data_IF_506637440287
#
_entry.id   IF_506637440287
#
_cell.length_a   1.000
_cell.length_b   1.000
_cell.length_c   1.000
_cell.angle_alpha   90.00
_cell.angle_beta   90.00
_cell.angle_gamma   90.00
#
_symmetry.space_group_name_H-M   'P 1'
#
loop_
_entity.id
_entity.type
_entity.pdbx_description
1 polymer ?
#
# COMPACT_ATOMS: atom_id res chain seq x y z
N UNK A 1 -28.97 9.63 28.72
CA UNK A 1 -27.26 9.26 28.61
C UNK A 1 -27.15 9.90 27.12
N UNK A 2 -25.73 11.24 27.52
CA UNK A 2 -25.45 12.08 26.16
C UNK A 2 -24.83 10.80 25.43
N UNK A 3 -24.56 11.16 24.35
CA UNK A 3 -24.12 10.06 23.13
C UNK A 3 -22.78 11.12 22.81
N UNK A 4 -22.01 9.97 22.97
CA UNK A 4 -19.93 9.90 22.71
C UNK A 4 -20.28 11.21 21.67
N UNK A 5 -20.61 11.39 20.83
CA UNK A 5 -20.10 12.42 19.79
C UNK A 5 -20.87 13.87 20.49
N UNK A 6 -22.13 14.05 21.33
CA UNK A 6 -22.38 15.00 21.74
C UNK A 6 -21.07 16.14 23.19
N UNK A 7 -20.09 14.71 23.52
CA UNK A 7 -19.12 14.85 24.42
C UNK A 7 -18.50 15.90 23.84
N UNK A 8 -18.30 15.43 22.16
CA UNK A 8 -17.15 16.30 21.53
C UNK A 8 -17.68 17.44 20.37
N UNK A 9 -19.15 18.20 20.67
CA UNK A 9 -19.26 18.86 20.12
C UNK A 9 -18.79 20.64 19.92
N UNK A 10 -18.10 20.50 20.89
CA UNK A 10 -17.86 22.05 21.17
C UNK A 10 -15.81 22.17 20.30
N UNK A 11 -15.75 21.13 20.45
CA UNK A 11 -14.74 20.60 19.32
C UNK A 11 -14.81 20.50 17.78
N UNK A 12 -15.90 19.62 17.63
CA UNK A 12 -16.11 20.43 16.55
C UNK A 12 -16.61 21.05 15.82
N UNK A 13 -17.52 21.95 16.56
CA UNK A 13 -17.87 23.35 16.43
C UNK A 13 -16.31 24.30 15.88
N UNK A 14 -15.55 24.02 16.76
CA UNK A 14 -14.07 25.26 16.73
C UNK A 14 -13.78 24.97 15.49
N UNK A 15 -13.41 23.55 15.54
CA UNK A 15 -12.92 22.67 14.25
C UNK A 15 -13.22 23.50 13.12
N UNK A 16 -14.98 23.07 12.85
CA UNK A 16 -15.19 24.46 11.90
C UNK A 16 -15.68 25.59 11.73
N UNK A 17 -15.61 26.19 12.44
CA UNK A 17 -15.17 27.48 13.10
C UNK A 17 -13.79 28.39 11.86
N UNK A 18 -12.71 27.32 12.60
CA UNK A 18 -11.23 27.21 12.15
C UNK A 18 -11.27 27.29 10.49
N UNK A 19 -11.88 25.90 10.05
CA UNK A 19 -11.55 25.76 8.49
C UNK A 19 -12.60 27.06 7.99
N UNK A 20 -13.59 27.53 8.14
CA UNK A 20 -14.35 28.61 7.96
C UNK A 20 -13.54 29.64 8.05
N UNK A 21 -13.16 30.05 8.70
CA UNK A 21 -12.40 31.40 8.92
C UNK A 21 -11.18 31.26 7.85
N UNK A 22 -10.47 30.36 8.35
CA UNK A 22 -9.22 29.99 6.90
C UNK A 22 -9.68 30.06 5.91
N UNK A 23 -11.29 29.41 5.42
CA UNK A 23 -11.71 29.66 3.68
C UNK A 23 -12.15 30.73 3.38
N UNK A 24 -12.25 31.77 4.55
CA UNK A 24 -12.87 33.30 4.22
C UNK A 24 -11.97 34.26 4.45
N UNK A 25 -10.45 34.19 4.75
CA UNK A 25 -9.30 34.86 4.86
C UNK A 25 -9.29 35.71 6.13
N UNK A 26 -10.17 35.06 7.25
CA UNK A 26 -10.92 36.14 8.06
C UNK A 26 -9.38 36.17 9.74
N UNK A 27 -9.95 37.22 10.22
CA UNK A 27 -8.20 37.04 11.41
C UNK A 27 -8.75 35.60 11.88
N UNK A 28 -7.03 35.23 12.37
CA UNK A 28 -7.32 33.45 13.14
C UNK A 28 -6.64 33.74 14.08
N UNK A 29 -6.97 32.73 15.11
CA UNK A 29 -5.75 32.49 15.95
C UNK A 29 -4.42 32.08 15.63
N UNK A 30 -3.14 32.10 16.24
CA UNK A 30 -2.40 31.57 16.17
C UNK A 30 -2.07 30.28 15.94
N UNK A 31 -1.48 29.61 15.52
CA UNK A 31 -1.43 27.92 15.31
C UNK A 31 -1.12 26.97 16.72
N UNK A 32 -0.26 28.25 17.70
CA UNK A 32 0.08 27.27 18.83
C UNK A 32 -1.21 27.58 19.62
N UNK A 33 -1.89 28.37 19.60
CA UNK A 33 -2.91 29.24 20.58
C UNK A 33 -4.00 27.86 20.16
N UNK A 34 -4.15 27.69 18.73
CA UNK A 34 -5.15 26.95 18.19
C UNK A 34 -4.79 24.90 18.96
N UNK A 35 -4.01 24.64 18.76
CA UNK A 35 -3.59 23.69 19.20
C UNK A 35 -3.75 23.65 20.98
N UNK A 36 -3.48 24.78 21.71
CA UNK A 36 -3.75 24.48 23.03
C UNK A 36 -5.25 24.63 23.44
N UNK A 37 -6.09 25.30 22.54
CA UNK A 37 -7.65 25.37 22.61
C UNK A 37 -8.14 23.86 22.32
N UNK A 38 -7.44 23.14 21.35
CA UNK A 38 -8.13 22.05 21.41
C UNK A 38 -8.06 21.32 22.12
N UNK A 39 -6.68 21.26 22.77
CA UNK A 39 -6.20 20.36 23.26
C UNK A 39 -6.70 20.44 24.70
N UNK A 40 -7.36 21.65 25.04
CA UNK A 40 -8.05 21.66 26.29
C UNK A 40 -9.53 21.39 26.24
N UNK A 41 -9.85 21.18 24.70
CA UNK A 41 -11.74 20.91 24.46
C UNK A 41 -11.33 19.02 24.25
N UNK A 42 -10.40 18.77 23.78
CA UNK A 42 -10.19 17.03 23.60
C UNK A 42 -10.29 16.94 25.56
N UNK A 43 -9.61 17.31 26.40
CA UNK A 43 -9.42 17.39 27.76
C UNK A 43 -10.65 16.93 27.92
N UNK A 44 -11.46 18.10 28.21
CA UNK A 44 -12.67 18.38 28.50
C UNK A 44 -13.76 17.33 28.17
N UNK A 45 -13.65 17.15 26.80
CA UNK A 45 -14.36 16.01 26.26
C UNK A 45 -14.43 14.27 26.65
N UNK A 46 -13.35 14.54 26.82
CA UNK A 46 -12.69 12.92 27.84
C UNK A 46 -13.45 13.00 29.35
N UNK A 47 -13.37 13.71 29.84
CA UNK A 47 -13.93 13.96 31.31
C UNK A 47 -15.62 13.81 31.06
N UNK A 48 -16.38 14.66 29.80
CA UNK A 48 -17.52 14.37 30.17
C UNK A 48 -17.56 13.26 29.32
N UNK A 49 -17.08 12.30 28.57
CA UNK A 49 -17.31 10.82 28.40
C UNK A 49 -17.25 9.95 29.07
N UNK A 50 -16.39 10.23 30.51
CA UNK A 50 -16.01 9.78 31.36
C UNK A 50 -17.18 9.82 32.53
N UNK A 51 -17.47 10.98 32.79
CA UNK A 51 -18.59 10.94 33.61
C UNK A 51 -20.15 10.14 32.88
N UNK A 52 -20.22 10.18 31.54
CA UNK A 52 -21.15 9.22 30.97
C UNK A 52 -21.04 7.71 30.87
N UNK A 53 -20.15 7.56 31.38
CA UNK A 53 -19.66 5.96 31.93
C UNK A 53 -19.32 5.35 30.88
N UNK A 54 -18.74 6.16 29.53
CA UNK A 54 -18.03 5.57 28.54
C UNK A 54 -16.97 4.67 28.79
N UNK A 55 -16.61 3.53 28.31
CA UNK A 55 -15.46 2.81 28.35
C UNK A 55 -14.56 3.62 28.02
N UNK A 56 -12.86 3.58 28.82
CA UNK A 56 -11.62 3.95 28.10
C UNK A 56 -11.20 4.01 26.76
N UNK A 57 -11.56 2.49 26.75
CA UNK A 57 -11.11 2.32 25.28
C UNK A 57 -11.64 3.18 24.32
N UNK A 58 -13.09 3.33 24.59
CA UNK A 58 -13.85 4.05 23.14
C UNK A 58 -14.06 5.51 23.69
N UNK A 59 -13.71 5.95 24.08
CA UNK A 59 -12.86 7.49 24.81
C UNK A 59 -11.84 7.94 23.53
N UNK A 60 -10.71 6.75 23.84
CA UNK A 60 -9.51 6.74 23.46
C UNK A 60 -9.31 7.21 22.33
N UNK A 61 -9.89 5.78 21.53
CA UNK A 61 -10.71 5.66 20.36
C UNK A 61 -11.17 6.65 19.68
N UNK A 62 -11.86 7.34 20.42
CA UNK A 62 -13.12 8.56 19.67
C UNK A 62 -12.25 9.80 19.64
N UNK A 63 -11.67 10.05 20.69
CA UNK A 63 -10.05 10.90 20.70
C UNK A 63 -9.34 10.60 19.72
N UNK A 64 -8.94 9.98 19.42
CA UNK A 64 -8.11 9.94 18.44
C UNK A 64 -8.50 10.26 17.07
N UNK A 65 -9.42 9.71 16.33
CA UNK A 65 -10.68 9.85 15.54
C UNK A 65 -10.76 11.49 14.86
N UNK A 66 -10.82 12.45 16.66
CA UNK A 66 -11.18 13.74 16.63
C UNK A 66 -9.81 14.01 16.44
N UNK A 67 -8.50 14.05 16.87
CA UNK A 67 -7.30 14.44 16.36
C UNK A 67 -6.69 14.18 15.25
N UNK A 68 -7.14 13.04 14.63
CA UNK A 68 -7.00 13.07 13.06
C UNK A 68 -7.87 14.06 12.40
N UNK A 69 -8.52 14.39 12.59
CA UNK A 69 -9.38 15.24 11.72
C UNK A 69 -9.30 16.64 12.20
N UNK A 70 -8.52 17.11 13.08
CA UNK A 70 -8.11 18.24 13.84
C UNK A 70 -7.00 18.82 12.98
N UNK A 71 -6.13 17.38 13.07
CA UNK A 71 -4.95 17.92 12.69
C UNK A 71 -4.50 18.02 11.14
N UNK A 72 -6.03 17.67 10.33
CA UNK A 72 -5.91 18.08 8.79
C UNK A 72 -6.95 19.13 8.97
N UNK A 73 -7.52 19.65 9.78
CA UNK A 73 -7.88 21.03 9.81
C UNK A 73 -6.70 22.50 9.76
N UNK A 74 -5.87 21.96 11.16
CA UNK A 74 -4.65 23.09 11.87
C UNK A 74 -3.71 22.82 10.49
N UNK A 75 -3.36 21.82 10.10
CA UNK A 75 -2.49 22.17 8.44
C UNK A 75 -2.74 23.05 7.36
N UNK A 76 -4.46 23.09 7.27
CA UNK A 76 -5.03 24.17 6.10
C UNK A 76 -4.23 25.34 6.59
N UNK A 77 -3.91 25.81 8.29
CA UNK A 77 -3.32 26.78 8.79
C UNK A 77 -2.46 27.51 7.77
N UNK A 78 -2.58 28.90 6.97
CA UNK A 78 -1.42 29.72 6.89
C UNK A 78 -0.25 29.68 7.24
N UNK A 79 0.04 29.71 8.57
CA UNK A 79 0.81 29.39 9.37
C UNK A 79 2.05 27.96 9.46
N UNK A 80 0.83 27.23 8.84
CA UNK A 80 1.21 25.79 9.41
C UNK A 80 2.71 25.65 8.18
N UNK A 81 2.05 26.05 7.24
CA UNK A 81 3.61 25.95 5.75
C UNK A 81 4.63 26.71 6.13
N UNK A 82 4.49 27.75 6.92
CA UNK A 82 5.99 28.66 6.91
C UNK A 82 6.32 28.20 8.14
N UNK A 83 5.66 27.28 9.66
CA UNK A 83 6.38 26.82 10.30
C UNK A 83 7.25 25.63 10.03
N UNK A 84 6.50 24.93 8.99
CA UNK A 84 6.82 23.72 8.38
C UNK A 84 8.48 23.73 7.50
N UNK A 85 8.61 24.92 7.41
CA UNK A 85 9.54 25.57 5.63
C UNK A 85 10.80 26.02 6.69
N UNK A 86 10.70 27.10 7.97
CA UNK A 86 11.20 27.93 8.99
C UNK A 86 11.88 27.08 9.86
N UNK A 87 11.25 25.56 10.63
CA UNK A 87 11.80 24.69 11.40
C UNK A 87 11.41 25.52 12.93
N UNK A 88 10.91 26.53 13.03
CA UNK A 88 10.93 27.84 13.87
C UNK A 88 9.60 27.63 14.60
N UNK A 89 9.08 27.23 15.57
CA UNK A 89 8.15 27.47 16.85
C UNK A 89 6.85 26.96 17.07
N UNK A 90 6.97 26.19 15.93
CA UNK A 90 5.35 25.58 15.64
C UNK A 90 5.51 24.01 16.38
N UNK A 91 4.39 24.12 17.85
CA UNK A 91 4.42 22.24 18.03
C UNK A 91 4.00 21.25 17.80
N UNK A 92 4.52 20.28 17.45
CA UNK A 92 4.47 19.23 17.22
C UNK A 92 2.97 18.44 16.70
N UNK A 93 2.28 18.34 15.54
CA UNK A 93 0.79 18.03 15.31
C UNK A 93 0.08 17.02 16.73
N UNK A 94 -1.17 17.16 16.92
CA UNK A 94 -1.46 16.54 18.43
C UNK A 94 -1.60 15.17 18.16
N UNK A 95 -1.85 14.70 16.97
CA UNK A 95 -1.43 13.19 17.00
C UNK A 95 -0.14 12.34 17.31
N UNK A 96 1.14 13.54 17.16
CA UNK A 96 2.67 13.19 18.07
C UNK A 96 2.37 13.68 19.25
N UNK A 97 1.61 14.70 19.58
CA UNK A 97 1.66 15.16 21.66
C UNK A 97 1.00 13.98 22.02
N UNK A 98 0.10 13.27 21.68
CA UNK A 98 -0.82 12.62 22.31
C UNK A 98 -0.93 11.65 22.21
N UNK A 99 -0.90 11.27 21.11
CA UNK A 99 -1.00 9.55 20.59
C UNK A 99 0.15 8.49 20.13
N UNK A 100 1.42 9.16 19.79
CA UNK A 100 2.97 9.20 19.29
C UNK A 100 2.83 8.92 18.19
N UNK A 101 2.02 8.84 16.79
CA UNK A 101 1.57 8.77 15.94
C UNK A 101 1.98 9.82 15.03
N UNK A 102 2.58 9.45 14.15
CA UNK A 102 2.86 10.38 12.42
C UNK A 102 2.19 9.73 11.33
N UNK A 103 1.05 9.16 11.60
CA UNK A 103 0.28 8.58 10.89
C UNK A 103 -1.33 8.49 10.98
N UNK A 104 -1.51 9.53 11.31
CA UNK A 104 -3.04 9.28 12.00
C UNK A 104 -4.01 9.63 10.82
N UNK A 105 -3.50 10.12 9.57
CA UNK A 105 -4.56 9.90 7.97
C UNK A 105 -4.87 8.70 7.78
N UNK A 106 -4.18 7.35 7.89
CA UNK A 106 -4.06 6.27 7.55
C UNK A 106 -4.59 5.23 8.54
N UNK A 107 -3.94 5.30 10.02
CA UNK A 107 -4.70 4.74 11.27
C UNK A 107 -5.64 4.96 11.75
N UNK A 108 -6.28 6.27 10.92
CA UNK A 108 -7.99 6.26 11.70
C UNK A 108 -8.68 5.60 10.72
N UNK A 109 -8.58 4.87 9.07
CA UNK A 109 -9.46 4.08 8.68
C UNK A 109 -9.22 2.55 9.29
N UNK A 110 -7.93 2.60 9.70
CA UNK A 110 -7.60 1.16 10.31
C UNK A 110 -8.50 1.24 11.70
N UNK A 111 -8.36 1.86 12.65
CA UNK A 111 -9.16 2.10 13.70
C UNK A 111 -10.56 2.07 13.63
N UNK A 112 -11.17 2.61 12.39
CA UNK A 112 -12.42 2.61 12.27
C UNK A 112 -12.90 0.90 11.42
N UNK A 113 -12.32 0.57 11.01
CA UNK A 113 -12.27 -0.79 10.17
C UNK A 113 -12.32 -2.02 10.95
N UNK A 114 -11.87 -1.44 12.33
CA UNK A 114 -11.27 -2.51 13.08
C UNK A 114 -12.68 -2.76 14.45
N UNK A 115 -13.77 -1.71 14.34
CA UNK A 115 -14.98 -1.29 15.00
C UNK A 115 -15.71 -2.49 14.89
N UNK A 116 -15.93 -3.33 16.01
CA UNK A 116 -17.29 -4.39 16.35
C UNK A 116 -18.73 -3.97 16.20
N UNK A 117 -19.53 -5.05 16.53
CA UNK A 117 -21.37 -4.52 16.60
C UNK A 117 -21.39 -3.89 18.14
N UNK A 118 -20.08 -3.83 18.97
CA UNK A 118 -20.59 -2.99 20.05
C UNK A 118 -19.82 -1.66 20.27
N UNK A 119 -19.44 -1.24 19.11
CA UNK A 119 -18.82 0.12 19.23
C UNK A 119 -19.15 1.09 18.25
N UNK A 120 -20.84 1.23 18.07
CA UNK A 120 -21.54 2.27 17.48
C UNK A 120 -21.72 3.08 17.80
N UNK A 121 -21.04 3.95 19.27
CA UNK A 121 -21.22 5.30 19.63
C UNK A 121 -19.83 5.64 18.97
N UNK A 122 -18.43 5.12 18.98
CA UNK A 122 -17.32 5.02 18.80
C UNK A 122 -17.50 5.12 17.24
N UNK A 123 -17.93 4.33 16.27
CA UNK A 123 -18.66 4.44 15.05
C UNK A 123 -19.11 5.69 14.59
N UNK A 124 -19.66 6.23 15.35
CA UNK A 124 -20.39 7.36 15.06
C UNK A 124 -19.88 8.57 15.09
N UNK A 125 -18.65 8.75 15.61
CA UNK A 125 -17.66 9.61 15.94
C UNK A 125 -16.94 9.65 14.97
N UNK A 126 -16.14 8.04 13.97
CA UNK A 126 -15.28 8.45 13.14
C UNK A 126 -16.55 8.67 11.47
N UNK A 127 -17.67 8.13 11.68
CA UNK A 127 -18.76 8.56 10.74
C UNK A 127 -18.86 10.22 10.55
N UNK A 128 -18.97 10.68 11.97
CA UNK A 128 -19.12 12.54 11.81
C UNK A 128 -17.69 12.90 11.13
N UNK A 129 -16.37 12.68 11.89
CA UNK A 129 -15.43 12.94 11.36
C UNK A 129 -15.24 13.38 9.53
N UNK A 130 -15.79 12.22 9.00
CA UNK A 130 -15.92 11.58 7.06
C UNK A 130 -16.88 13.46 6.71
N UNK A 131 -17.82 12.98 7.72
CA UNK A 131 -19.13 13.74 6.90
C UNK A 131 -18.42 15.26 7.18
N UNK A 132 -17.92 15.34 8.63
CA UNK A 132 -17.23 16.87 8.22
C UNK A 132 -16.23 17.22 7.06
N UNK A 133 -15.43 16.32 6.28
CA UNK A 133 -14.46 16.67 5.30
C UNK A 133 -13.26 16.04 5.76
N UNK A 134 -13.18 15.10 6.85
CA UNK A 134 -11.45 14.45 6.85
C UNK A 134 -11.55 13.68 5.61
N UNK A 135 -10.70 13.72 5.09
CA UNK A 135 -9.84 12.88 3.80
C UNK A 135 -8.91 12.46 4.34
N UNK A 136 -8.01 12.47 4.81
CA UNK A 136 -6.79 11.45 5.28
C UNK A 136 -6.30 10.56 4.34
N UNK A 137 -5.72 9.36 4.42
CA UNK A 137 -5.24 8.71 2.69
C UNK A 137 -6.11 9.50 1.53
N UNK A 138 -7.21 9.65 1.67
CA UNK A 138 -8.15 9.60 0.47
C UNK A 138 -8.20 11.41 -0.05
N UNK A 139 -7.18 12.27 0.34
CA UNK A 139 -6.57 13.36 0.29
C UNK A 139 -7.27 13.58 -1.72
N UNK A 140 -6.53 12.95 -2.12
CA UNK A 140 -6.97 13.34 -3.88
C UNK A 140 -8.75 13.21 -3.85
N UNK A 141 -9.29 12.70 -3.46
CA UNK A 141 -10.85 12.29 -3.97
C UNK A 141 -11.69 13.23 -3.32
N UNK A 142 -12.51 14.17 -4.68
CA UNK A 142 -13.38 15.15 -4.34
C UNK A 142 -14.76 14.92 -4.47
N UNK A 143 -15.81 15.14 -3.47
CA UNK A 143 -16.68 14.41 -3.54
C UNK A 143 -17.12 13.13 -3.01
N UNK A 144 -18.37 12.29 -2.88
CA UNK A 144 -18.52 11.24 -2.68
C UNK A 144 -18.93 9.80 -3.53
N UNK A 145 -18.39 10.29 -4.50
CA UNK A 145 -18.40 9.22 -5.28
C UNK A 145 -17.21 8.01 -5.57
N UNK A 146 -15.72 8.38 -4.76
CA UNK A 146 -15.04 7.91 -4.48
C UNK A 146 -15.36 6.62 -3.32
N UNK A 147 -14.06 6.44 -2.57
CA UNK A 147 -14.02 5.21 -1.98
C UNK A 147 -14.33 5.84 -0.24
N UNK A 148 -13.96 7.14 -0.10
CA UNK A 148 -14.87 8.05 0.46
C UNK A 148 -16.30 8.06 0.90
N UNK A 149 -17.07 8.33 0.12
CA UNK A 149 -18.30 7.70 -0.54
C UNK A 149 -18.91 6.39 0.03
N UNK A 150 -18.04 5.38 -0.77
CA UNK A 150 -18.18 3.88 -0.29
C UNK A 150 -18.43 3.91 1.74
N UNK A 151 -16.93 4.49 1.80
CA UNK A 151 -16.72 4.08 3.77
C UNK A 151 -17.96 4.86 4.52
N UNK A 152 -18.26 6.36 3.81
CA UNK A 152 -19.68 6.87 4.70
C UNK A 152 -21.02 5.96 4.58
N UNK A 153 -21.27 5.69 3.52
CA UNK A 153 -22.50 4.86 3.05
C UNK A 153 -22.37 3.09 3.97
N UNK A 154 -21.34 2.72 3.93
CA UNK A 154 -21.12 1.71 4.77
C UNK A 154 -20.99 1.92 6.23
N UNK A 155 -20.73 2.12 6.86
CA UNK A 155 -20.44 2.89 8.35
C UNK A 155 -21.64 3.78 8.77
N UNK A 156 -22.44 4.73 7.85
CA UNK A 156 -23.50 5.07 8.07
C UNK A 156 -24.57 3.91 8.50
N UNK A 157 -24.79 2.91 7.20
CA UNK A 157 -25.88 2.32 7.51
C UNK A 157 -25.85 0.95 9.14
N UNK A 158 -24.39 1.18 9.46
CA UNK A 158 -24.47 0.39 10.54
C UNK A 158 -24.69 1.65 12.23
N UNK A 159 -24.80 2.86 11.78
CA UNK A 159 -25.56 3.70 13.05
C UNK A 159 -27.02 3.61 13.54
N UNK A 160 -26.88 3.85 14.71
CA UNK A 160 -28.35 3.72 15.22
C UNK A 160 -28.91 4.51 14.52
N UNK A 161 -28.42 5.69 14.60
CA UNK A 161 -29.35 6.84 13.60
C UNK A 161 -29.32 7.03 12.16
N UNK A 162 -29.24 6.24 11.21
CA UNK A 162 -28.88 6.41 10.16
C UNK A 162 -29.19 7.15 9.17
N UNK A 163 -28.05 7.85 8.54
CA UNK A 163 -28.12 9.23 7.91
C UNK A 163 -28.74 8.70 6.59
N UNK A 164 -29.54 9.94 6.01
CA UNK A 164 -30.01 9.67 5.14
C UNK A 164 -29.28 9.78 3.79
N UNK A 165 -29.32 8.61 2.79
CA UNK A 165 -28.54 8.28 1.78
C UNK A 165 -28.38 9.87 1.03
N UNK A 166 -26.70 10.77 0.52
CA UNK A 166 -26.84 11.55 0.22
C UNK A 166 -27.44 11.56 -1.64
N UNK A 167 -27.23 10.04 -2.27
CA UNK A 167 -27.52 10.29 -3.63
C UNK A 167 -29.09 10.24 -3.03
N UNK A 168 -29.84 9.89 -2.30
CA UNK A 168 -31.75 9.52 -2.41
C UNK A 168 -32.80 10.45 -2.12
N UNK A 169 -31.33 11.29 -1.64
CA UNK A 169 -32.32 12.91 -1.35
C UNK A 169 -33.08 13.66 -2.94
N UNK A 170 -32.50 12.91 -3.96
CA UNK A 170 -32.30 13.44 -5.61
C UNK A 170 -33.79 12.73 -5.52
N UNK A 171 -33.16 11.65 -5.48
CA UNK A 171 -34.55 10.36 -5.88
C UNK A 171 -35.55 10.39 -5.26
N UNK A 172 -35.75 10.55 -3.67
CA UNK A 172 -36.93 10.56 -2.88
C UNK A 172 -38.05 11.73 -3.02
N UNK A 173 -38.99 11.74 -3.00
CA UNK A 173 -39.76 12.65 -3.35
C UNK A 173 -40.29 13.33 -1.67
N UNK A 174 -40.18 13.97 -1.72
CA UNK A 174 -39.95 15.05 -0.42
C UNK A 174 -41.48 16.20 -0.31
N UNK A 175 -42.06 15.70 -1.41
CA UNK A 175 -43.66 16.45 -1.32
C UNK A 175 -44.55 15.52 -2.51
N UNK A 176 -45.96 15.94 -2.05
CA UNK A 176 -46.82 15.05 -3.27
C UNK A 176 -46.98 16.43 -4.11
N UNK A 177 -46.36 16.30 -4.70
CA UNK A 177 -46.85 17.69 -6.31
C UNK A 177 -46.88 16.22 -7.52
N UNK A 178 -47.48 16.45 -8.70
CA UNK A 178 -47.90 15.84 -9.59
C UNK A 178 -46.65 15.60 -10.53
N UNK A 179 -46.10 13.86 -10.22
CA UNK A 179 -45.07 13.68 -11.34
C UNK A 179 -45.64 13.13 -12.15
N UNK A 180 -46.85 13.71 -13.15
CA UNK A 180 -46.79 13.21 -14.22
C UNK A 180 -46.27 13.72 -15.62
N UNK A 181 -44.86 14.13 -15.69
CA UNK A 181 -44.17 13.93 -16.62
C UNK A 181 -42.91 13.48 -16.25
N UNK A 182 -43.04 12.14 -17.30
CA UNK A 182 -42.28 11.27 -17.16
C UNK A 182 -40.75 11.49 -17.08
N UNK A 183 -40.03 11.05 -16.15
CA UNK A 183 -38.45 11.34 -16.18
C UNK A 183 -37.40 10.88 -17.17
N UNK A 184 -36.72 11.47 -17.83
CA UNK A 184 -35.38 11.53 -19.12
C UNK A 184 -35.03 9.57 -18.45
N UNK A 185 -34.93 8.84 -19.66
CA UNK A 185 -34.35 7.83 -19.33
C UNK A 185 -32.56 7.78 -18.92
N UNK A 186 -32.41 7.12 -17.41
CA UNK A 186 -30.96 7.05 -17.37
C UNK A 186 -30.53 5.48 -17.62
N UNK A 187 -28.83 5.45 -17.66
CA UNK A 187 -27.97 5.15 -18.35
C UNK A 187 -28.36 3.17 -17.98
N UNK A 188 -29.01 2.36 -18.52
CA UNK A 188 -29.12 0.82 -18.48
C UNK A 188 -28.09 -0.09 -17.59
N UNK A 189 -28.38 -0.30 -16.61
CA UNK A 189 -27.79 -1.32 -15.89
C UNK A 189 -27.67 -2.44 -16.74
N UNK A 190 -26.07 -3.48 -17.60
CA UNK A 190 -26.11 -3.65 -18.09
C UNK A 190 -26.02 -5.13 -17.59
N UNK A 191 -26.52 -5.91 -16.09
CA UNK A 191 -25.97 -6.95 -15.86
C UNK A 191 -26.75 -8.12 -16.21
N UNK A 192 -27.71 -8.19 -17.71
CA UNK A 192 -28.06 -9.20 -17.76
C UNK A 192 -27.70 -10.17 -18.93
N UNK A 193 -26.27 -9.96 -19.79
CA UNK A 193 -25.84 -10.54 -21.05
C UNK A 193 -25.01 -11.27 -20.38
N UNK A 194 -24.16 -12.09 -19.63
CA UNK A 194 -23.50 -12.87 -19.33
C UNK A 194 -23.17 -14.22 -19.51
N UNK A 195 -24.14 -15.00 -18.82
CA UNK A 195 -24.57 -16.25 -19.13
C UNK A 195 -23.87 -17.41 -20.53
N UNK A 196 -23.92 -16.42 -21.99
CA UNK A 196 -23.76 -17.19 -23.27
C UNK A 196 -22.68 -17.04 -23.85
N UNK A 197 -21.77 -16.17 -22.96
CA UNK A 197 -20.40 -15.78 -23.06
C UNK A 197 -19.67 -16.57 -22.20
N UNK A 198 -20.19 -16.75 -21.16
CA UNK A 198 -18.90 -17.92 -20.56
C UNK A 198 -18.57 -19.24 -20.99
N UNK A 199 -19.55 -19.58 -21.58
CA UNK A 199 -19.26 -21.02 -22.25
C UNK A 199 -18.85 -21.08 -23.46
N UNK A 200 -18.44 -20.04 -23.89
CA UNK A 200 -17.26 -20.05 -25.71
C UNK A 200 -15.85 -19.22 -25.02
N UNK A 201 -16.10 -18.95 -23.96
CA UNK A 201 -14.56 -18.73 -23.13
C UNK A 201 -13.60 -19.70 -22.88
N UNK A 202 -14.50 -20.85 -22.14
CA UNK A 202 -14.08 -22.47 -21.79
C UNK A 202 -13.51 -22.91 -22.68
N UNK A 203 -13.88 -22.92 -24.05
CA UNK A 203 -13.71 -23.69 -25.08
C UNK A 203 -12.19 -23.44 -25.44
N UNK A 204 -11.76 -22.28 -25.84
CA UNK A 204 -10.83 -21.43 -26.05
C UNK A 204 -9.43 -21.36 -25.17
N UNK A 205 -10.13 -21.61 -24.17
CA UNK A 205 -8.88 -21.73 -22.78
C UNK A 205 -7.75 -23.03 -22.59
N UNK A 206 -8.64 -23.81 -22.80
CA UNK A 206 -8.06 -25.21 -23.08
C UNK A 206 -7.19 -25.60 -24.68
N UNK A 207 -7.80 -25.13 -25.85
CA UNK A 207 -7.09 -25.18 -27.14
C UNK A 207 -5.91 -24.58 -27.29
N UNK A 208 -5.87 -23.28 -26.87
CA UNK A 208 -4.46 -22.49 -27.16
C UNK A 208 -3.12 -23.22 -26.20
N UNK A 209 -3.42 -23.75 -25.02
CA UNK A 209 -2.09 -24.30 -24.29
C UNK A 209 -1.80 -25.52 -25.25
N UNK A 210 -2.57 -26.28 -25.58
CA UNK A 210 -2.14 -27.58 -26.35
C UNK A 210 -1.33 -27.31 -28.00
N UNK A 211 -2.01 -25.99 -28.63
CA UNK A 211 -1.19 -25.30 -29.62
C UNK A 211 0.10 -24.72 -29.52
N UNK A 212 0.12 -24.41 -27.70
CA UNK A 212 1.41 -23.71 -27.59
C UNK A 212 2.43 -24.95 -27.10
N UNK A 213 2.06 -25.69 -27.16
CA UNK A 213 2.94 -27.03 -26.63
C UNK A 213 3.74 -27.70 -27.79
N UNK A 214 2.22 -27.64 -28.79
CA UNK A 214 2.79 -28.29 -30.30
C UNK A 214 4.30 -27.45 -30.55
N UNK A 215 3.91 -26.16 -30.97
CA UNK A 215 5.06 -25.83 -31.36
C UNK A 215 6.24 -25.04 -30.34
N UNK A 216 6.41 -25.35 -29.29
CA UNK A 216 7.50 -25.21 -28.53
C UNK A 216 8.46 -26.48 -29.02
N UNK A 217 7.77 -27.89 -29.25
CA UNK A 217 8.40 -29.00 -29.13
C UNK A 217 9.11 -28.78 -31.05
N UNK A 218 8.41 -28.03 -31.82
CA UNK A 218 9.27 -27.73 -33.36
C UNK A 218 10.31 -26.96 -33.26
N UNK A 219 10.68 -26.15 -32.14
CA UNK A 219 11.45 -25.25 -32.34
C UNK A 219 12.71 -25.49 -31.09
N UNK A 220 13.75 -26.58 -31.58
CA UNK A 220 14.53 -26.50 -30.50
C UNK A 220 15.65 -24.87 -30.15
N UNK A 221 16.41 -25.21 -28.92
CA UNK A 221 16.78 -23.76 -28.05
C UNK A 221 18.09 -23.12 -28.90
N UNK A 222 18.35 -21.75 -29.01
CA UNK A 222 18.65 -20.98 -30.24
C UNK A 222 20.25 -20.93 -29.52
N UNK A 223 21.32 -21.15 -30.20
CA UNK A 223 22.46 -20.60 -30.19
C UNK A 223 22.58 -19.31 -30.89
N UNK A 224 22.67 -18.41 -29.95
CA UNK A 224 22.87 -17.02 -30.35
C UNK A 224 24.30 -16.78 -30.83
N UNK A 225 24.38 -15.93 -31.74
CA UNK A 225 25.57 -14.91 -32.19
C UNK A 225 25.99 -13.87 -30.80
N UNK A 226 27.16 -14.90 -29.66
CA UNK A 226 27.60 -14.32 -29.13
C UNK A 226 28.27 -12.80 -28.96
N UNK A 227 28.82 -11.96 -29.94
CA UNK A 227 29.79 -10.76 -29.95
C UNK A 227 28.72 -9.67 -30.40
N UNK A 228 27.27 -10.13 -30.77
CA UNK A 228 26.58 -8.91 -30.32
C UNK A 228 25.51 -8.69 -29.37
N UNK A 229 25.06 -9.72 -28.64
CA UNK A 229 24.72 -9.88 -27.59
C UNK A 229 25.41 -9.31 -26.62
N UNK A 230 26.64 -9.56 -26.29
CA UNK A 230 27.82 -9.16 -25.02
C UNK A 230 27.96 -7.66 -25.46
N UNK A 231 27.50 -6.77 -26.34
CA UNK A 231 28.12 -5.79 -26.92
C UNK A 231 26.88 -4.97 -26.77
N UNK A 232 25.56 -5.57 -26.45
CA UNK A 232 24.55 -4.92 -25.40
C UNK A 232 24.41 -5.38 -24.18
N UNK A 233 24.35 -6.46 -23.56
CA UNK A 233 25.08 -6.08 -22.45
C UNK A 233 25.82 -5.37 -21.89
N UNK A 234 27.05 -4.95 -22.18
CA UNK A 234 28.07 -4.34 -22.15
C UNK A 234 27.26 -2.42 -21.80
N UNK A 235 26.23 -2.61 -22.71
CA UNK A 235 25.78 -1.20 -22.78
C UNK A 235 24.62 -0.78 -21.67
N UNK A 236 23.75 -1.94 -21.93
CA UNK A 236 23.11 -2.20 -20.58
C UNK A 236 23.43 -1.87 -19.27
N UNK A 237 25.05 -2.26 -19.23
CA UNK A 237 24.82 -2.04 -17.33
C UNK A 237 25.12 -0.70 -17.18
N UNK A 238 25.13 -0.01 -18.14
CA UNK A 238 25.21 1.63 -18.03
C UNK A 238 24.01 2.19 -17.61
N UNK A 239 22.66 1.32 -17.25
CA UNK A 239 21.75 2.04 -16.83
C UNK A 239 21.98 1.92 -15.12
N UNK A 240 21.79 3.37 -14.33
CA UNK A 240 21.88 3.07 -12.91
C UNK A 240 20.69 1.97 -12.29
N UNK A 241 20.74 1.28 -11.36
CA UNK A 241 19.82 0.78 -10.79
C UNK A 241 18.85 -0.26 -11.78
N UNK A 242 19.31 -0.91 -12.92
CA UNK A 242 18.78 -1.26 -13.80
C UNK A 242 19.57 -3.10 -14.15
N UNK A 243 18.55 -4.02 -14.03
CA UNK A 243 18.94 -5.26 -14.51
C UNK A 243 18.32 -5.24 -16.46
N UNK A 244 19.04 -5.83 -16.89
CA UNK A 244 18.26 -5.60 -18.07
C UNK A 244 19.58 -6.35 -18.79
N UNK A 245 18.72 -7.67 -19.61
CA UNK A 245 19.67 -8.77 -20.26
C UNK A 245 19.16 -8.70 -21.87
N UNK A 246 20.14 -8.91 -22.43
CA UNK A 246 19.88 -8.92 -23.81
C UNK A 246 20.11 -10.45 -24.41
N UNK A 247 18.99 -10.87 -25.14
CA UNK A 247 18.90 -12.05 -25.96
C UNK A 247 18.75 -12.21 -27.82
N UNK A 248 19.98 -12.57 -28.61
CA UNK A 248 19.44 -12.24 -30.28
C UNK A 248 19.21 -14.00 -30.50
N UNK A 249 18.45 -14.09 -31.48
CA UNK A 249 18.14 -14.98 -32.25
C UNK A 249 18.94 -15.22 -33.46
N UNK A 250 18.75 -16.17 -34.48
CA UNK A 250 19.39 -16.65 -35.49
C UNK A 250 19.09 -15.56 -36.74
N UNK A 251 18.02 -15.00 -36.40
CA UNK A 251 17.66 -14.09 -37.49
C UNK A 251 17.80 -13.01 -37.17
N UNK A 252 18.70 -12.56 -35.91
CA UNK A 252 19.17 -11.32 -35.90
C UNK A 252 18.27 -10.40 -34.99
N UNK A 253 17.35 -11.15 -34.63
CA UNK A 253 15.97 -10.35 -33.84
C UNK A 253 16.75 -10.19 -32.05
N UNK A 254 16.64 -8.89 -31.92
CA UNK A 254 17.23 -8.23 -30.42
C UNK A 254 15.85 -8.54 -29.84
N UNK A 255 15.60 -9.36 -28.35
CA UNK A 255 15.09 -9.19 -27.26
C UNK A 255 15.84 -8.52 -26.40
N UNK A 256 15.49 -7.54 -25.47
CA UNK A 256 16.04 -7.07 -24.41
C UNK A 256 14.89 -7.01 -23.27
N UNK A 257 15.08 -7.76 -22.22
CA UNK A 257 14.31 -8.10 -20.86
C UNK A 257 15.08 -7.67 -19.71
N UNK A 258 14.21 -7.69 -18.81
CA UNK A 258 14.69 -7.00 -17.39
C UNK A 258 13.45 -5.37 -16.92
N UNK A 259 14.64 -4.75 -16.34
CA UNK A 259 14.13 -3.49 -15.47
C UNK A 259 14.99 -2.24 -15.43
N UNK A 260 14.10 -1.40 -15.67
CA UNK A 260 14.76 0.33 -15.34
C UNK A 260 14.69 0.83 -13.89
N UNK A 261 15.29 1.65 -13.68
CA UNK A 261 15.13 2.80 -12.49
C UNK A 261 14.15 3.66 -12.24
N UNK A 262 14.67 4.58 -13.46
CA UNK A 262 13.70 5.79 -13.43
C UNK A 262 12.56 5.60 -14.80
N UNK A 263 11.51 6.59 -14.79
CA UNK A 263 10.58 6.17 -16.25
C UNK A 263 11.03 6.66 -17.05
N UNK A 264 12.15 7.49 -16.79
CA UNK A 264 12.74 8.11 -18.27
C UNK A 264 13.99 7.40 -18.93
N UNK A 265 14.29 6.28 -17.90
CA UNK A 265 15.12 5.65 -18.66
C UNK A 265 14.67 4.10 -19.48
N UNK A 266 13.47 4.05 -19.65
CA UNK A 266 12.89 2.78 -20.69
C UNK A 266 12.86 3.62 -22.11
N UNK A 267 12.43 4.80 -22.36
CA UNK A 267 12.34 5.48 -23.80
C UNK A 267 14.12 5.37 -24.41
N UNK A 268 14.81 5.53 -23.52
CA UNK A 268 16.40 5.79 -23.64
C UNK A 268 16.81 4.00 -23.88
N UNK A 269 17.22 3.17 -23.18
CA UNK A 269 17.11 1.88 -23.19
C UNK A 269 16.26 1.53 -24.76
N UNK A 270 15.02 2.10 -25.07
CA UNK A 270 14.58 1.95 -26.73
C UNK A 270 14.97 2.49 -27.63
N UNK A 271 15.70 3.83 -27.03
CA UNK A 271 16.29 4.61 -28.21
C UNK A 271 17.71 3.93 -28.64
N UNK A 272 18.37 3.68 -27.52
CA UNK A 272 20.44 3.43 -27.70
C UNK A 272 20.07 2.29 -28.39
N UNK A 273 19.20 1.47 -27.63
CA UNK A 273 19.59 -0.35 -28.40
C UNK A 273 19.15 0.15 -29.60
N UNK A 274 18.12 0.69 -29.86
CA UNK A 274 17.93 0.50 -31.35
C UNK A 274 18.75 0.85 -32.41
N UNK A 275 19.86 1.89 -31.47
CA UNK A 275 20.84 2.86 -32.50
C UNK A 275 21.96 2.04 -32.81
N UNK A 276 22.04 0.41 -32.27
CA UNK A 276 23.43 -0.01 -31.96
C UNK A 276 23.63 -1.07 -33.65
N UNK A 277 24.59 -0.50 -33.97
CA UNK A 277 25.04 -1.55 -35.08
C UNK A 277 24.81 -2.94 -35.15
N UNK A 278 23.82 -3.11 -35.95
CA UNK A 278 23.62 -5.23 -35.86
C UNK A 278 22.37 -5.52 -35.16
N UNK A 279 21.74 -4.72 -34.42
CA UNK A 279 19.95 -4.70 -33.97
C UNK A 279 19.26 -4.95 -35.18
N UNK A 280 18.18 -5.64 -35.22
CA UNK A 280 17.15 -5.72 -35.66
C UNK A 280 15.83 -6.62 -35.37
N UNK A 281 15.10 -5.22 -35.54
CA UNK A 281 13.40 -5.23 -35.03
C UNK A 281 13.65 -5.50 -33.51
N UNK A 282 14.45 -4.93 -32.77
CA UNK A 282 14.34 -5.29 -30.81
C UNK A 282 12.91 -4.95 -30.41
N UNK A 283 12.64 -5.89 -29.71
CA UNK A 283 11.33 -6.27 -28.72
C UNK A 283 11.78 -6.02 -27.34
N UNK A 284 11.11 -5.03 -27.09
CA UNK A 284 11.46 -4.80 -25.61
C UNK A 284 10.67 -5.02 -24.42
N UNK A 285 10.85 -5.98 -23.33
CA UNK A 285 9.81 -6.37 -22.24
C UNK A 285 10.42 -5.86 -21.10
N UNK A 286 10.39 -4.60 -20.99
CA UNK A 286 11.19 -3.98 -19.61
C UNK A 286 9.81 -3.38 -18.98
N UNK A 287 10.61 -3.63 -17.54
CA UNK A 287 9.26 -3.21 -16.49
C UNK A 287 9.80 -2.11 -15.98
N UNK A 288 9.52 -0.83 -15.08
CA UNK A 288 10.12 -0.21 -14.06
C UNK A 288 9.68 -0.63 -12.61
N UNK A 289 10.78 -0.69 -12.21
CA UNK A 289 11.31 -0.83 -11.14
C UNK A 289 11.77 0.31 -9.92
N UNK A 290 10.98 1.06 -9.84
CA UNK A 290 11.96 2.65 -8.74
C UNK A 290 12.29 2.31 -7.25
N UNK A 291 13.65 2.88 -7.42
CA UNK A 291 13.85 3.06 -5.75
C UNK A 291 12.94 2.61 -4.56
N UNK A 292 13.34 1.75 -3.50
CA UNK A 292 14.12 0.73 -3.26
C UNK A 292 14.36 -0.21 -3.78
N UNK A 293 13.30 -0.52 -4.55
CA UNK A 293 13.11 -2.37 -5.38
C UNK A 293 14.01 -2.57 -6.19
N UNK A 294 14.55 -1.74 -6.79
CA UNK A 294 15.74 -2.09 -7.72
C UNK A 294 16.77 -2.56 -7.02
N UNK A 295 17.13 -1.81 -5.97
CA UNK A 295 18.33 -1.88 -5.02
C UNK A 295 18.59 -3.22 -4.40
N UNK A 296 17.33 -3.53 -3.64
CA UNK A 296 16.91 -4.88 -3.21
C UNK A 296 16.92 -5.98 -4.18
N UNK A 297 16.40 -5.34 -5.12
CA UNK A 297 16.59 -6.74 -6.22
C UNK A 297 18.32 -6.96 -6.32
N UNK A 298 19.02 -5.95 -6.53
CA UNK A 298 20.30 -6.42 -6.91
C UNK A 298 21.45 -7.00 -5.59
N UNK A 299 20.76 -6.61 -4.60
CA UNK A 299 21.47 -7.34 -3.17
C UNK A 299 21.09 -8.50 -3.36
N UNK A 300 20.01 -9.02 -3.41
CA UNK A 300 19.30 -10.31 -3.25
C UNK A 300 19.30 -11.11 -4.40
N UNK A 301 19.53 -10.97 -5.77
CA UNK A 301 19.53 -11.45 -6.97
C UNK A 301 20.88 -13.10 -7.09
N UNK A 302 22.23 -12.47 -6.91
CA UNK A 302 22.63 -13.65 -6.09
C UNK A 302 22.44 -14.74 -5.51
N UNK A 303 21.95 -14.39 -4.26
CA UNK A 303 21.14 -15.25 -3.64
C UNK A 303 19.80 -16.49 -4.19
N UNK A 304 18.95 -15.67 -4.85
CA UNK A 304 18.03 -16.45 -5.52
C UNK A 304 18.23 -17.39 -6.35
N UNK A 305 19.72 -16.83 -6.90
CA UNK A 305 19.82 -17.41 -7.74
C UNK A 305 20.56 -18.88 -7.56
N UNK A 306 21.54 -18.44 -6.45
CA UNK A 306 22.06 -20.05 -5.52
C UNK A 306 20.52 -20.93 -5.04
N UNK A 307 19.54 -20.30 -4.76
CA UNK A 307 18.50 -21.17 -4.46
C UNK A 307 17.90 -22.26 -5.46
N UNK A 308 18.09 -21.41 -6.20
CA UNK A 308 17.39 -22.01 -7.18
C UNK A 308 18.40 -23.24 -8.22
N UNK A 309 19.93 -22.45 -8.15
CA UNK A 309 20.92 -23.55 -9.02
C UNK A 309 21.44 -24.69 -7.95
N UNK A 310 20.74 -24.93 -6.11
CA UNK A 310 21.07 -25.74 -5.38
C UNK A 310 19.96 -26.08 -5.37
N UNK A 311 18.81 -26.04 -5.75
CA UNK A 311 17.90 -26.57 -5.56
C UNK A 311 17.29 -26.47 -3.79
N UNK A 312 17.46 -25.60 -3.23
CA UNK A 312 17.08 -25.92 -1.75
C UNK A 312 15.64 -25.58 -1.58
N UNK A 313 15.21 -24.61 -2.41
CA UNK A 313 13.50 -24.44 -2.26
C UNK A 313 13.19 -23.36 -1.46
N UNK A 314 13.70 -22.33 -1.28
CA UNK A 314 12.96 -21.50 -0.17
C UNK A 314 11.88 -21.03 -1.17
N UNK A 315 11.01 -20.73 -0.91
CA UNK A 315 9.74 -19.81 -1.93
C UNK A 315 9.01 -18.61 -1.33
N UNK A 316 8.65 -17.64 -1.78
CA UNK A 316 7.37 -16.62 -1.48
C UNK A 316 6.70 -16.56 -2.39
N UNK A 317 5.31 -16.91 -2.11
CA UNK A 317 3.74 -16.82 -2.47
C UNK A 317 3.21 -15.48 -1.82
N UNK A 318 2.25 -14.73 -2.80
CA UNK A 318 1.25 -14.43 -2.02
C UNK A 318 -0.05 -15.07 -2.22
N UNK A 319 -0.57 -15.32 -1.79
CA UNK A 319 -2.08 -16.41 -2.26
C UNK A 319 -2.85 -15.13 -2.43
N UNK A 320 -3.26 -14.24 -2.04
CA UNK A 320 -4.22 -13.09 -1.88
C UNK A 320 -3.93 -11.84 -3.48
N UNK A 321 -2.79 -12.78 -4.47
CA UNK A 321 -2.74 -11.78 -5.10
C UNK A 321 -3.20 -12.26 -6.41
N UNK A 322 -4.50 -11.33 -7.38
CA UNK A 322 -4.50 -12.48 -8.46
C UNK A 322 -3.79 -12.10 -9.18
N UNK A 323 -2.86 -12.42 -10.66
CA UNK A 323 -2.57 -11.90 -11.43
C UNK A 323 -1.37 -11.21 -10.67
N UNK A 324 -0.51 -11.20 -9.98
CA UNK A 324 0.20 -10.50 -9.03
C UNK A 324 -0.04 -9.09 -8.83
N UNK A 325 -1.52 -8.74 -8.95
CA UNK A 325 -2.03 -7.36 -8.38
C UNK A 325 -2.59 -7.70 -6.84
N UNK A 326 -2.53 -7.01 -6.29
CA UNK A 326 -3.15 -7.11 -4.88
C UNK A 326 -4.75 -5.63 -4.73
N UNK A 327 -5.20 -5.51 -4.48
CA UNK A 327 -6.42 -4.24 -4.76
C UNK A 327 -6.44 -3.86 -3.52
N UNK A 328 -6.61 -2.49 -3.56
CA UNK A 328 -6.99 -2.24 -1.85
C UNK A 328 -7.91 -2.43 -1.11
N UNK A 329 -7.78 -2.46 0.12
CA UNK A 329 -8.32 -3.40 1.25
C UNK A 329 -8.14 -4.80 0.64
N UNK A 330 -7.49 -5.36 0.10
CA UNK A 330 -6.85 -6.94 0.10
C UNK A 330 -6.08 -7.35 1.25
N UNK A 331 -5.99 -8.03 2.27
CA UNK A 331 -5.29 -8.64 2.79
C UNK A 331 -3.94 -9.01 2.61
N UNK A 332 -2.79 -8.70 2.73
CA UNK A 332 -1.60 -8.74 2.48
C UNK A 332 -1.40 -10.26 2.68
N UNK A 333 -1.43 -11.78 2.40
CA UNK A 333 -1.08 -12.56 3.35
C UNK A 333 -0.09 -13.22 2.17
N UNK A 334 1.14 -13.48 2.78
CA UNK A 334 2.35 -14.04 2.35
C UNK A 334 2.38 -15.53 2.69
N UNK A 335 3.14 -16.54 1.98
CA UNK A 335 3.23 -18.13 2.54
C UNK A 335 4.93 -18.44 1.98
N UNK A 336 5.34 -18.37 2.74
CA UNK A 336 6.58 -18.96 2.94
C UNK A 336 7.20 -20.12 3.05
N UNK A 337 7.67 -20.78 2.08
CA UNK A 337 8.26 -22.43 2.39
C UNK A 337 9.86 -22.39 2.46
N UNK A 338 9.82 -22.49 3.66
CA UNK A 338 11.42 -23.11 3.84
C UNK A 338 12.20 -23.82 3.17
N UNK A 339 13.74 -23.92 2.85
CA UNK A 339 14.22 -24.73 2.16
C UNK A 339 14.05 -25.90 2.86
N UNK A 340 14.91 -26.78 2.29
CA UNK A 340 14.85 -28.26 2.36
C UNK A 340 16.09 -28.22 3.67
N UNK A 341 16.28 -27.54 4.51
CA UNK A 341 17.13 -27.69 5.56
C UNK A 341 16.83 -26.83 6.97
N UNK A 342 16.83 -26.81 7.94
CA UNK A 342 16.65 -26.01 8.64
C UNK A 342 17.22 -24.26 8.82
N UNK A 343 16.68 -23.41 8.84
CA UNK A 343 16.67 -21.91 8.88
C UNK A 343 16.27 -21.19 9.63
N UNK A 344 16.78 -19.96 9.57
CA UNK A 344 16.38 -18.86 9.98
C UNK A 344 15.43 -18.14 8.56
N UNK A 345 14.52 -17.50 9.00
CA UNK A 345 13.63 -16.92 7.68
C UNK A 345 13.50 -15.49 8.28
N UNK A 346 13.54 -14.40 7.22
CA UNK A 346 13.00 -12.98 7.58
C UNK A 346 12.17 -12.57 6.11
N UNK A 347 11.04 -12.13 6.96
CA UNK A 347 10.39 -11.85 5.66
C UNK A 347 10.30 -10.36 5.27
N UNK A 348 10.22 -9.25 4.54
CA UNK A 348 10.41 -7.73 4.67
C UNK A 348 9.47 -7.60 3.33
N UNK A 349 8.76 -6.39 3.45
CA UNK A 349 8.22 -5.80 2.69
C UNK A 349 8.36 -4.61 2.39
N UNK A 350 8.56 -4.19 1.18
CA UNK A 350 8.77 -3.19 0.57
C UNK A 350 8.02 -2.46 0.36
N UNK A 351 7.74 -0.71 0.33
CA UNK A 351 6.49 -0.01 -0.42
C UNK A 351 7.00 0.87 -1.05
N UNK A 352 5.95 1.03 -1.97
CA UNK A 352 5.92 2.26 -2.77
C UNK A 352 6.23 3.37 -2.45
N UNK A 353 6.45 3.95 -1.27
CA UNK A 353 6.59 5.08 -0.48
C UNK A 353 8.17 4.99 -0.48
N UNK A 354 9.06 3.74 -0.33
CA UNK A 354 10.38 3.79 -0.28
C UNK A 354 10.93 3.23 1.37
N UNK A 355 9.49 2.55 1.78
CA UNK A 355 9.55 2.10 3.15
C UNK A 355 9.74 0.83 3.32
N UNK A 356 10.37 -0.29 4.67
CA UNK A 356 10.36 -1.54 4.62
C UNK A 356 9.49 -1.58 5.64
N UNK A 357 8.54 -2.43 5.72
CA UNK A 357 8.06 -3.52 7.19
C UNK A 357 8.32 -4.91 6.98
N UNK A 358 8.59 -5.01 8.22
CA UNK A 358 9.72 -6.47 8.88
C UNK A 358 8.30 -7.30 9.20
N UNK A 359 7.68 -7.92 8.53
CA UNK A 359 6.48 -9.26 8.54
C UNK A 359 6.49 -10.13 9.20
N UNK A 360 8.09 -10.63 9.98
CA UNK A 360 7.78 -11.19 11.02
C UNK A 360 8.66 -10.52 12.11
N UNK A 361 8.87 -9.54 11.98
CA UNK A 361 9.64 -8.98 13.26
C UNK A 361 9.06 -9.35 14.51
N UNK A 362 10.14 -10.13 15.55
CA UNK A 362 9.30 -10.67 16.93
C UNK A 362 10.98 -10.47 17.89
N UNK A 363 10.76 -10.61 19.14
CA UNK A 363 11.94 -10.29 19.79
C UNK A 363 12.84 -11.81 19.27
N UNK A 364 12.20 -12.61 18.72
CA UNK A 364 12.93 -14.17 18.77
C UNK A 364 12.98 -14.01 17.51
N UNK A 365 14.53 -14.73 16.75
CA UNK A 365 14.14 -14.73 15.29
C UNK A 365 13.38 -16.02 14.51
N UNK A 366 12.89 -15.92 13.65
CA UNK A 366 11.71 -17.21 12.99
C UNK A 366 12.73 -18.09 12.85
N UNK A 367 12.67 -19.15 13.27
CA UNK A 367 13.22 -20.42 12.98
C UNK A 367 11.86 -21.62 12.25
N UNK A 368 12.42 -22.06 11.18
CA UNK A 368 11.47 -22.99 10.69
C UNK A 368 12.47 -24.33 10.34
N UNK A 369 11.55 -25.16 10.54
CA UNK A 369 12.29 -26.64 9.66
C UNK A 369 11.95 -26.55 8.37
N UNK A 370 13.01 -28.11 8.20
CA UNK A 370 13.38 -28.09 6.40
C UNK A 370 11.60 -28.53 5.92
N UNK A 371 11.87 -27.28 4.94
CA UNK A 371 10.14 -27.99 3.92
C UNK A 371 8.55 -27.13 5.04
N UNK A 372 9.21 -26.75 6.06
CA UNK A 372 7.81 -25.97 6.67
C UNK A 372 7.22 -24.55 6.04
N UNK A 373 6.34 -24.50 5.99
CA UNK A 373 5.49 -23.55 5.57
C UNK A 373 5.30 -22.53 6.53
N UNK A 374 5.28 -21.14 6.54
CA UNK A 374 4.94 -19.94 7.23
C UNK A 374 3.77 -19.31 6.70
N UNK A 375 2.80 -19.33 7.21
CA UNK A 375 1.74 -17.94 7.03
C UNK A 375 1.93 -16.64 7.68
N UNK A 376 1.83 -15.89 6.81
CA UNK A 376 2.08 -14.32 7.57
C UNK A 376 0.59 -13.79 6.97
N UNK A 377 0.25 -12.76 7.71
CA UNK A 377 -0.92 -11.87 7.46
C UNK A 377 -2.08 -12.92 7.72
N UNK A 378 -2.12 -13.83 8.67
CA UNK A 378 -3.69 -14.50 9.37
C UNK A 378 -3.82 -13.43 10.53
N UNK A 379 -3.20 -13.26 11.52
CA UNK A 379 -3.72 -12.72 13.07
C UNK A 379 -2.78 -11.31 12.70
N UNK A 380 -3.10 -10.30 11.78
CA UNK A 380 -2.63 -8.94 12.15
C UNK A 380 -3.31 -7.79 11.86
N UNK A 381 -3.19 -6.58 12.55
CA UNK A 381 -4.20 -5.65 12.61
C UNK A 381 -4.10 -5.22 11.05
N UNK A 382 -5.08 -4.30 10.99
CA UNK A 382 -5.55 -3.81 9.55
C UNK A 382 -4.69 -3.28 8.92
N UNK A 383 -3.57 -2.23 9.62
CA UNK A 383 -2.19 -2.02 9.32
C UNK A 383 -1.49 -2.90 7.75
N UNK A 384 -1.72 -3.95 7.86
CA UNK A 384 -1.39 -4.87 6.49
C UNK A 384 -2.60 -4.96 5.25
N UNK A 385 -3.60 -4.01 5.23
CA UNK A 385 -4.31 -3.92 4.13
C UNK A 385 -3.57 -3.07 2.73
N UNK A 386 -3.62 -3.86 2.00
CA UNK A 386 -3.41 -2.80 1.08
C UNK A 386 -3.78 -1.25 0.66
N UNK A 387 -3.38 -0.05 1.03
CA UNK A 387 -3.57 1.37 0.84
C UNK A 387 -2.72 1.66 -0.21
N UNK A 388 -3.47 3.09 -0.40
CA UNK A 388 -2.19 4.36 -0.90
C UNK A 388 -1.04 4.31 -0.01
N UNK A 389 -0.14 4.68 -1.05
CA UNK A 389 0.44 4.88 -2.15
C UNK A 389 0.15 3.59 -2.93
N UNK A 390 -0.85 3.89 -4.38
CA UNK A 390 -0.44 2.35 -4.90
C UNK A 390 0.70 2.54 -6.04
N UNK A 391 1.36 0.99 -6.64
CA UNK A 391 2.06 0.80 -7.77
C UNK A 391 3.02 -0.65 -7.26
N UNK A 392 4.41 -0.53 -7.85
CA UNK A 392 5.24 -1.59 -7.60
C UNK A 392 5.72 -1.92 -5.76
N UNK A 393 5.71 -2.81 -5.55
CA UNK A 393 5.84 -3.19 -4.39
C UNK A 393 6.67 -4.65 -3.87
N UNK A 394 7.30 -4.83 -3.23
CA UNK A 394 8.47 -6.29 -3.16
C UNK A 394 8.25 -6.63 -1.78
N UNK A 395 7.95 -8.08 -2.15
CA UNK A 395 8.12 -8.85 -0.68
C UNK A 395 9.45 -9.32 -0.93
N UNK A 396 10.79 -9.68 0.07
CA UNK A 396 12.08 -10.52 0.21
C UNK A 396 11.96 -11.66 1.30
N UNK A 397 12.18 -12.89 0.87
CA UNK A 397 12.79 -13.40 2.09
C UNK A 397 14.10 -14.11 2.26
N UNK A 398 14.46 -13.98 3.39
CA UNK A 398 15.87 -14.44 3.67
C UNK A 398 15.67 -15.82 4.22
N UNK A 399 16.92 -16.75 4.01
CA UNK A 399 17.28 -17.87 5.29
C UNK A 399 18.67 -17.95 4.83
N UNK A 400 18.80 -18.10 6.25
CA UNK A 400 20.40 -17.89 6.63
C UNK A 400 20.31 -19.49 7.94
N UNK A 401 21.39 -19.91 7.99
CA UNK A 401 21.95 -21.12 8.80
C UNK A 401 21.99 -20.52 10.48
N UNK A 402 22.19 -19.22 10.37
CA UNK A 402 22.45 -18.65 11.88
C UNK A 402 21.75 -17.23 11.94
N UNK A 403 21.28 -17.10 12.84
CA UNK A 403 20.57 -15.75 12.98
C UNK A 403 21.48 -14.21 12.75
N UNK A 404 20.78 -13.60 12.08
CA UNK A 404 21.68 -12.27 11.38
C UNK A 404 21.24 -11.39 12.86
N UNK A 405 22.78 -10.92 12.96
CA UNK A 405 23.18 -10.20 14.36
C UNK A 405 22.10 -9.23 14.51
N UNK A 406 21.48 -8.58 13.31
CA UNK A 406 20.11 -7.15 13.36
C UNK A 406 18.82 -7.80 14.48
N UNK A 407 18.88 -8.70 14.52
CA UNK A 407 17.29 -8.92 14.49
C UNK A 407 16.84 -8.68 16.03
N UNK A 408 17.76 -7.79 16.86
CA UNK A 408 17.03 -7.30 18.30
C UNK A 408 16.74 -5.89 17.82
N UNK A 409 15.66 -5.85 18.60
CA UNK A 409 14.89 -4.40 18.58
C UNK A 409 15.05 -3.52 16.85
N UNK A 410 14.38 -4.41 16.03
CA UNK A 410 14.12 -3.93 15.07
C UNK A 410 12.93 -2.95 14.99
N UNK A 411 12.58 -1.91 14.59
CA UNK A 411 11.48 -1.51 14.73
C UNK A 411 9.85 -2.01 13.48
N UNK A 412 9.06 -1.96 13.74
CA UNK A 412 8.42 -3.12 12.47
C UNK A 412 7.97 -2.35 11.21
N UNK A 413 8.57 -1.02 11.33
CA UNK A 413 8.61 -0.57 9.88
C UNK A 413 9.73 0.66 10.06
N UNK A 414 10.85 0.69 9.20
CA UNK A 414 11.78 1.55 8.90
C UNK A 414 11.88 2.35 7.36
N UNK A 415 12.35 3.44 7.03
CA UNK A 415 13.31 3.86 5.54
C UNK A 415 13.98 2.56 5.22
N UNK A 416 13.77 2.46 3.85
CA UNK A 416 14.39 1.95 2.94
C UNK A 416 16.15 1.84 3.05
N UNK A 417 16.13 3.35 2.87
CA UNK A 417 17.76 3.68 3.21
C UNK A 417 18.46 3.51 3.82
N UNK A 418 17.92 3.40 5.22
CA UNK A 418 18.70 2.75 6.47
C UNK A 418 18.73 1.79 6.73
N UNK A 419 17.99 0.47 6.63
CA UNK A 419 17.54 -0.74 6.18
C UNK A 419 18.42 -1.23 5.35
N UNK A 420 18.52 -0.64 4.10
CA UNK A 420 19.64 -1.16 3.24
C UNK A 420 21.20 -1.40 3.52
N UNK A 421 21.22 -0.39 3.89
CA UNK A 421 23.06 -0.20 4.52
C UNK A 421 23.27 -1.54 5.52
N UNK A 422 22.61 -1.07 5.98
CA UNK A 422 22.21 -2.57 7.78
C UNK A 422 22.44 -4.44 6.67
N UNK A 423 21.33 -3.91 5.67
CA UNK A 423 21.26 -6.02 5.70
C UNK A 423 22.37 -5.96 4.25
N UNK A 424 23.37 -4.85 3.95
CA UNK A 424 24.70 -5.06 3.19
C UNK A 424 25.37 -5.78 4.14
N UNK A 425 25.46 -5.21 5.15
CA UNK A 425 26.67 -5.28 6.00
C UNK A 425 26.69 -6.93 6.95
N UNK A 426 25.56 -7.10 7.20
CA UNK A 426 24.68 -8.71 7.84
C UNK A 426 25.11 -9.62 6.26
N UNK A 427 25.05 -9.76 5.20
CA UNK A 427 25.24 -10.44 4.31
C UNK A 427 26.44 -10.26 3.64
N UNK A 428 27.56 -9.17 4.08
CA UNK A 428 29.04 -9.29 4.09
C UNK A 428 29.36 -10.59 4.79
N UNK A 429 28.98 -10.28 6.28
CA UNK A 429 29.34 -10.37 7.15
C UNK A 429 28.62 -12.00 7.04
N UNK A 430 28.02 -12.32 6.43
CA UNK A 430 27.49 -14.07 5.99
C UNK A 430 27.92 -14.51 4.36
N UNK A 431 28.69 -13.95 3.98
CA UNK A 431 28.53 -14.19 2.70
C UNK A 431 29.57 -16.06 2.06
N UNK A 432 30.22 -16.15 3.08
CA UNK A 432 30.85 -17.57 2.51
C UNK A 432 29.84 -18.54 3.36
N UNK A 433 28.56 -18.07 3.80
CA UNK A 433 27.39 -19.65 3.99
C UNK A 433 26.88 -19.54 2.63
N UNK A 434 27.54 -20.97 2.19
CA UNK A 434 26.32 -21.79 1.17
C UNK A 434 24.89 -21.61 1.42
N UNK A 435 24.76 -21.58 2.23
CA UNK A 435 23.18 -21.59 2.91
C UNK A 435 22.77 -20.54 3.27
N UNK A 436 23.15 -19.24 3.24
CA UNK A 436 22.44 -18.19 2.85
C UNK A 436 21.44 -17.92 1.27
N UNK A 437 20.73 -17.77 1.53
CA UNK A 437 19.87 -17.87 0.26
C UNK A 437 18.58 -17.03 0.29
N UNK A 438 18.05 -16.46 -0.97
CA UNK A 438 16.90 -15.63 -0.91
C UNK A 438 16.11 -15.68 -2.04
N UNK A 439 14.54 -15.20 -1.89
CA UNK A 439 13.41 -15.85 -3.00
C UNK A 439 12.79 -14.41 -2.49
N UNK A 440 12.23 -13.96 -3.90
CA UNK A 440 11.38 -12.54 -3.35
C UNK A 440 10.49 -12.70 -4.65
N UNK A 441 9.45 -11.89 -4.10
CA UNK A 441 7.87 -11.63 -4.87
C UNK A 441 7.63 -10.22 -5.55
N UNK A 442 7.62 -10.13 -7.00
CA UNK A 442 6.77 -8.61 -6.92
C UNK A 442 5.58 -8.25 -7.42
N UNK A 443 4.51 -7.40 -6.68
CA UNK A 443 3.07 -7.69 -6.96
C UNK A 443 3.42 -6.07 -7.18
N UNK A 444 1.71 -5.46 -7.70
CA UNK A 444 1.58 -4.67 -8.09
C UNK A 444 0.42 -4.36 -7.21
N UNK A 445 0.06 -2.95 -6.47
CA UNK A 445 -1.21 -2.39 -5.47
C UNK A 445 -1.56 -1.65 -6.20
N UNK A 446 -3.14 -2.02 -6.52
CA UNK A 446 -3.50 -1.29 -7.15
C UNK A 446 -4.70 -0.67 -6.74
N UNK A 447 -5.74 0.64 -7.12
CA UNK A 447 -6.52 1.15 -6.69
C UNK A 447 -7.61 -0.40 -7.15
N UNK A 448 -8.88 -0.18 -6.19
CA UNK A 448 -9.85 -1.56 -6.52
C UNK A 448 -10.88 -1.05 -7.42
#
# INVERSE_FOLDING_TARGET
MARLLDCFSTLISSGLSLDAAVAAGAPLPSLDAAQQQFRQQLDAARAAAEASGTPAAQIESAAFAMVAWIDEVLERHPDAATAASTGAGAAAPLQVQLFNSNNAHSEFFHHLSALGAGDDAVREVYWHALALGFKGQYYFEDGDQGELGKLKDLHGRQLLLRPLSTGSLVQDRITPQPYEVADPRGPNDTRRRDRTLVLGGAALALALPLLYMLWFWSSGPPAADTGLAQRIDQHLQTFACADLTASVDRDGHTRVTGFVSLPGDLPRVEHEVSALPGVKAPRFDIGLRVWPHCEVFAILKPYQVRNGEKAYGLDVTAPTAIDGKLREGDNVRMQVVAPRHDSYIWVDYYTVDGSVMHLNAGQQPTRLHAGQTLEIGRDIPSSWLVSPPFGSVLVTVLSSPAPLTETSDRPPFELASTYLLRLRESLAASKNSDRLIADFVFLETVSR
#
